data_IF_735852639978
#
_entry.id   IF_735852639978
#
_cell.length_a   1.000
_cell.length_b   1.000
_cell.length_c   1.000
_cell.angle_alpha   90.00
_cell.angle_beta   90.00
_cell.angle_gamma   90.00
#
_symmetry.space_group_name_H-M   'P 1'
#
loop_
_entity.id
_entity.type
_entity.pdbx_description
1 polymer ?
#
# COMPACT_ATOMS: atom_id res chain seq x y z
N UNK A 1 -18.92 12.76 -4.99
CA UNK A 1 -18.46 11.79 -4.60
C UNK A 1 -17.90 10.57 -4.99
N UNK A 2 -18.80 9.79 -5.91
CA UNK A 2 -18.21 8.52 -7.10
C UNK A 2 -17.28 9.17 -8.22
N UNK A 3 -17.23 10.33 -8.33
CA UNK A 3 -15.93 10.58 -9.11
C UNK A 3 -14.63 10.97 -8.43
N UNK A 4 -14.56 11.37 -7.19
CA UNK A 4 -13.26 11.47 -6.70
C UNK A 4 -12.92 9.69 -6.25
N UNK A 5 -14.14 8.91 -5.85
CA UNK A 5 -13.68 7.55 -5.31
C UNK A 5 -12.91 7.06 -6.55
N UNK A 6 -13.99 6.90 -7.71
CA UNK A 6 -13.51 6.67 -8.76
C UNK A 6 -11.53 7.20 -9.38
N UNK A 7 -11.89 8.58 -9.48
CA UNK A 7 -10.03 8.72 -9.70
C UNK A 7 -9.36 7.96 -9.03
N UNK A 8 -9.39 8.14 -7.52
CA UNK A 8 -8.20 7.62 -6.71
C UNK A 8 -7.91 6.12 -6.80
N UNK A 9 -9.19 5.60 -6.90
CA UNK A 9 -9.28 4.00 -6.77
C UNK A 9 -8.40 3.30 -8.27
N UNK A 10 -8.47 4.19 -9.23
CA UNK A 10 -7.88 4.41 -10.23
C UNK A 10 -6.26 4.47 -10.67
N UNK A 11 -6.06 5.47 -9.90
CA UNK A 11 -4.79 6.20 -9.41
C UNK A 11 -4.15 5.10 -8.78
N UNK A 12 -4.63 4.41 -8.10
CA UNK A 12 -4.18 3.52 -6.85
C UNK A 12 -3.31 2.08 -7.78
N UNK A 13 -3.85 1.89 -9.14
CA UNK A 13 -4.12 0.53 -10.02
C UNK A 13 -2.37 0.39 -10.30
N UNK A 14 -1.64 1.11 -10.61
CA UNK A 14 -0.17 1.09 -10.45
C UNK A 14 0.40 0.15 -9.60
N UNK A 15 -0.05 0.69 -8.56
CA UNK A 15 0.65 -0.23 -7.26
C UNK A 15 0.28 -1.47 -6.78
N UNK A 16 -1.46 -1.28 -7.09
CA UNK A 16 -2.14 -2.54 -6.54
C UNK A 16 -1.81 -4.07 -7.56
N UNK A 17 -1.78 -3.44 -8.81
CA UNK A 17 -1.08 -4.27 -10.05
C UNK A 17 0.00 -4.96 -10.15
N UNK A 18 0.96 -4.01 -9.61
CA UNK A 18 2.36 -4.28 -9.90
C UNK A 18 2.64 -5.82 -9.85
N UNK A 19 1.94 -7.22 -9.34
CA UNK A 19 2.36 -8.39 -9.81
C UNK A 19 1.95 -8.81 -10.78
N UNK A 20 0.97 -8.31 -11.67
CA UNK A 20 0.34 -8.50 -13.15
C UNK A 20 1.08 -7.53 -14.25
N UNK A 21 1.85 -6.52 -13.97
CA UNK A 21 2.39 -5.97 -14.47
C UNK A 21 3.91 -6.49 -14.66
N UNK A 22 4.74 -6.86 -13.55
CA UNK A 22 6.23 -7.41 -13.54
C UNK A 22 5.78 -9.20 -14.49
N UNK A 23 4.45 -10.04 -14.28
CA UNK A 23 4.47 -10.72 -15.26
C UNK A 23 4.01 -10.28 -16.60
N UNK A 24 3.49 -9.47 -16.88
CA UNK A 24 3.40 -9.26 -18.67
C UNK A 24 4.39 -8.53 -19.13
N UNK A 25 5.75 -7.74 -18.42
CA UNK A 25 6.67 -7.14 -18.69
C UNK A 25 7.91 -8.77 -19.14
N UNK A 26 7.86 -9.38 -18.27
CA UNK A 26 8.68 -10.96 -18.16
C UNK A 26 8.45 -11.16 -19.39
N UNK A 27 7.18 -11.78 -19.60
CA UNK A 27 6.37 -12.90 -20.49
C UNK A 27 6.36 -12.24 -22.26
N UNK A 28 6.47 -10.69 -22.34
CA UNK A 28 5.76 -10.23 -23.04
C UNK A 28 6.64 -9.03 -23.97
N UNK A 29 7.49 -8.56 -23.09
CA UNK A 29 8.39 -7.34 -22.73
C UNK A 29 10.07 -7.91 -23.06
N UNK A 30 10.12 -9.04 -22.93
CA UNK A 30 11.25 -9.96 -22.80
C UNK A 30 12.42 -9.25 -21.68
N UNK A 31 11.79 -8.81 -20.36
CA UNK A 31 12.82 -8.22 -19.70
C UNK A 31 12.74 -9.03 -18.70
N UNK A 32 13.95 -9.33 -17.66
CA UNK A 32 14.29 -10.30 -16.84
C UNK A 32 13.16 -9.92 -15.72
N UNK A 33 12.94 -10.84 -14.67
CA UNK A 33 12.43 -11.14 -13.43
C UNK A 33 12.86 -10.04 -12.39
N UNK A 34 14.39 -9.37 -12.61
CA UNK A 34 14.86 -8.62 -11.97
C UNK A 34 14.65 -7.43 -12.25
N UNK A 35 14.74 -6.80 -14.07
CA UNK A 35 14.55 -6.14 -14.41
C UNK A 35 13.13 -5.55 -14.11
N UNK A 36 12.14 -6.19 -14.49
CA UNK A 36 10.95 -6.37 -14.27
C UNK A 36 10.01 -5.56 -12.70
N UNK A 37 11.27 -6.42 -11.85
CA UNK A 37 10.86 -5.64 -10.51
C UNK A 37 11.36 -4.32 -10.69
N UNK A 38 12.40 -3.83 -10.72
CA UNK A 38 12.95 -2.28 -10.46
C UNK A 38 12.18 -1.62 -11.31
N UNK A 39 11.39 -1.99 -12.48
CA UNK A 39 10.20 -1.39 -13.11
C UNK A 39 9.34 -1.12 -12.10
N UNK A 40 8.50 -2.03 -11.32
CA UNK A 40 7.88 -1.63 -10.15
C UNK A 40 8.38 -0.93 -8.85
N UNK A 41 9.36 -1.01 -8.46
CA UNK A 41 10.34 -0.39 -7.59
C UNK A 41 10.52 0.84 -7.95
N UNK A 42 10.90 1.60 -8.44
CA UNK A 42 10.94 3.02 -9.52
C UNK A 42 8.96 3.60 -9.46
N UNK A 43 8.44 2.84 -10.39
CA UNK A 43 7.10 3.12 -10.02
C UNK A 43 6.90 3.80 -8.62
N UNK A 44 7.00 2.91 -7.74
CA UNK A 44 6.76 3.23 -6.20
C UNK A 44 7.16 4.21 -5.54
N UNK A 45 9.08 4.39 -5.70
CA UNK A 45 10.10 5.26 -5.80
C UNK A 45 9.38 6.18 -6.20
N UNK A 46 8.90 6.94 -7.63
CA UNK A 46 8.28 7.95 -8.09
C UNK A 46 6.71 8.52 -7.27
N UNK A 47 6.32 7.55 -6.62
CA UNK A 47 4.89 7.63 -6.14
C UNK A 47 5.44 8.31 -4.41
N UNK A 48 6.21 7.47 -3.48
CA UNK A 48 6.92 8.63 -2.87
C UNK A 48 7.26 9.82 -2.56
N UNK A 49 8.42 10.68 -4.29
CA UNK A 49 8.49 11.80 -4.20
C UNK A 49 7.30 12.64 -4.55
N UNK A 50 6.40 12.01 -5.82
CA UNK A 50 4.86 12.49 -5.47
C UNK A 50 3.91 12.92 -4.78
N UNK A 51 3.94 11.66 -3.48
CA UNK A 51 3.62 12.14 -2.05
C UNK A 51 3.96 12.99 -1.50
N UNK A 52 4.94 12.91 -1.06
CA UNK A 52 6.04 13.87 -0.38
C UNK A 52 6.08 15.41 -0.84
N UNK A 53 6.14 15.64 -2.18
CA UNK A 53 5.72 16.97 -3.24
C UNK A 53 3.93 17.21 -2.38
N UNK A 54 2.97 16.54 -2.67
CA UNK A 54 1.86 16.59 -2.09
C UNK A 54 1.88 17.03 -0.44
N UNK A 55 2.77 16.59 0.13
CA UNK A 55 2.33 16.98 1.56
C UNK A 55 2.56 18.21 1.35
N UNK A 56 3.32 19.12 0.54
CA UNK A 56 3.96 20.67 0.87
C UNK A 56 2.80 21.76 0.00
N UNK A 57 2.05 20.93 -1.18
CA UNK A 57 1.36 21.81 -1.83
C UNK A 57 0.25 21.79 -2.27
N UNK A 58 -0.46 20.37 -1.57
CA UNK A 58 -2.08 19.84 -1.79
C UNK A 58 -3.04 21.22 -1.11
N UNK A 59 -2.43 22.04 -0.55
CA UNK A 59 -3.78 23.23 0.28
C UNK A 59 -3.24 24.43 -0.39
N UNK A 60 -2.50 24.43 -1.63
CA UNK A 60 -2.43 25.78 -2.39
C UNK A 60 -2.75 25.49 -3.86
N UNK A 61 -2.97 24.62 -4.00
CA UNK A 61 -3.45 24.24 -5.55
C UNK A 61 -4.70 23.56 -5.75
N UNK A 62 -5.23 23.71 -6.99
CA UNK A 62 -6.57 23.49 -7.07
C UNK A 62 -6.78 21.79 -7.39
N UNK A 63 -7.77 21.71 -6.23
CA UNK A 63 -8.01 20.05 -6.38
C UNK A 63 -8.46 19.28 -7.42
N UNK A 64 -9.48 19.84 -8.17
CA UNK A 64 -9.84 19.76 -9.48
C UNK A 64 -9.04 19.49 -11.06
N UNK A 65 -8.17 20.57 -10.72
CA UNK A 65 -6.86 20.16 -11.63
C UNK A 65 -5.89 19.38 -11.52
N UNK A 66 -5.68 19.33 -10.52
CA UNK A 66 -4.17 18.37 -9.62
C UNK A 66 -5.22 17.08 -9.98
N UNK A 67 -6.34 16.67 -9.79
CA UNK A 67 -6.69 15.13 -10.23
C UNK A 67 -7.40 14.92 -11.77
N UNK A 68 -7.60 16.09 -12.21
CA UNK A 68 -8.16 15.80 -13.77
C UNK A 68 -6.20 15.65 -14.64
N UNK A 69 -5.49 16.65 -13.96
CA UNK A 69 -4.19 16.70 -14.79
C UNK A 69 -3.18 15.64 -14.09
N UNK A 70 -3.59 14.89 -13.58
CA UNK A 70 -2.75 13.90 -12.87
C UNK A 70 -3.33 12.65 -13.68
N UNK A 71 -4.69 12.61 -13.85
CA UNK A 71 -5.75 11.60 -14.13
C UNK A 71 -5.41 11.00 -15.99
N UNK A 72 -4.94 12.57 -16.48
CA UNK A 72 -4.87 12.24 -17.72
C UNK A 72 -3.41 12.08 -18.26
N UNK A 73 -2.39 12.84 -17.44
CA UNK A 73 -1.50 12.15 -17.52
C UNK A 73 -1.05 10.87 -16.90
N UNK A 74 -1.82 10.29 -15.86
CA UNK A 74 -1.60 8.84 -15.78
C UNK A 74 -1.74 7.85 -16.96
N UNK A 75 -2.95 8.04 -17.33
CA UNK A 75 -3.57 7.65 -18.75
C UNK A 75 -2.38 7.52 -19.90
N UNK A 76 -2.03 9.26 -20.28
CA UNK A 76 -1.00 8.95 -21.26
C UNK A 76 0.27 8.12 -20.75
N UNK A 77 0.81 8.62 -19.75
CA UNK A 77 1.82 7.84 -19.24
C UNK A 77 1.73 6.16 -19.54
N UNK A 78 0.72 5.57 -18.86
CA UNK A 78 0.12 4.29 -19.56
C UNK A 78 0.30 4.05 -20.89
N UNK A 79 -0.45 4.67 -21.30
CA UNK A 79 -0.50 4.98 -22.79
C UNK A 79 0.73 5.23 -23.73
N UNK A 80 2.06 5.27 -22.96
CA UNK A 80 3.37 5.79 -23.45
C UNK A 80 3.82 4.28 -23.26
N UNK A 81 3.87 3.47 -22.09
CA UNK A 81 4.50 2.41 -22.09
C UNK A 81 4.18 1.22 -22.66
N UNK A 82 2.98 1.85 -23.39
CA UNK A 82 2.65 0.65 -24.31
C UNK A 82 3.35 0.33 -25.37
N UNK A 83 4.01 1.43 -25.75
CA UNK A 83 4.41 1.86 -27.01
C UNK A 83 6.43 1.81 -26.71
N UNK A 84 6.27 2.22 -25.54
CA UNK A 84 8.11 2.54 -25.37
C UNK A 84 8.74 0.78 -25.25
N UNK A 85 9.72 0.52 -25.95
CA UNK A 85 10.66 -0.53 -26.12
C UNK A 85 11.95 -0.27 -25.15
N UNK A 86 12.32 -0.99 -24.24
CA UNK A 86 13.25 -1.21 -23.54
C UNK A 86 13.55 -0.59 -22.32
N UNK A 87 14.41 -1.32 -21.63
CA UNK A 87 14.14 -1.48 -20.53
C UNK A 87 14.21 -0.20 -19.35
N UNK A 88 15.42 0.98 -19.86
CA UNK A 88 15.54 2.24 -19.56
C UNK A 88 14.20 3.07 -19.83
N UNK A 89 13.68 2.96 -21.25
CA UNK A 89 12.84 3.82 -21.61
C UNK A 89 11.67 3.74 -20.29
N UNK A 90 11.12 2.81 -20.17
CA UNK A 90 10.27 2.08 -20.12
C UNK A 90 10.14 1.99 -17.93
N UNK A 91 11.72 2.39 -17.24
CA UNK A 91 11.79 2.85 -16.14
C UNK A 91 10.88 4.80 -15.81
N UNK A 92 11.73 4.96 -17.07
CA UNK A 92 11.34 6.41 -17.01
C UNK A 92 9.59 6.87 -16.68
N UNK A 93 8.93 5.89 -17.75
CA UNK A 93 7.39 6.38 -17.70
C UNK A 93 7.20 5.52 -16.28
N UNK A 94 7.24 4.68 -15.55
CA UNK A 94 6.68 4.32 -14.72
C UNK A 94 7.47 4.85 -13.70
N UNK A 95 8.52 6.03 -13.47
CA UNK A 95 8.59 6.60 -12.28
C UNK A 95 7.66 7.85 -12.20
N UNK A 96 7.30 8.36 -13.53
CA UNK A 96 6.34 9.30 -13.92
C UNK A 96 4.95 9.41 -13.41
N UNK A 97 4.44 7.89 -13.73
CA UNK A 97 3.12 7.28 -13.94
C UNK A 97 3.26 6.97 -12.08
N UNK A 98 4.53 6.75 -10.96
CA UNK A 98 3.84 6.73 -10.31
C UNK A 98 3.96 7.94 -9.02
N UNK A 99 4.78 8.74 -9.42
CA UNK A 99 4.84 10.34 -9.02
C UNK A 99 2.85 10.85 -9.36
N UNK A 100 2.70 10.82 -10.55
CA UNK A 100 1.67 11.05 -10.79
C UNK A 100 0.23 10.45 -10.31
N UNK A 101 0.49 9.22 -10.19
CA UNK A 101 -0.59 8.52 -9.19
C UNK A 101 -0.42 8.84 -7.57
N UNK A 102 0.55 9.52 -6.95
CA UNK A 102 0.57 9.65 -5.69
C UNK A 102 -0.24 10.93 -5.50
N UNK A 103 0.32 11.79 -6.40
CA UNK A 103 -0.81 13.60 -6.94
C UNK A 103 -1.77 13.24 -6.67
N UNK A 104 -2.38 12.58 -7.75
CA UNK A 104 -4.25 12.38 -7.33
C UNK A 104 -4.17 11.75 -6.55
N UNK A 105 -3.85 10.67 -5.88
CA UNK A 105 -4.35 9.73 -4.75
C UNK A 105 -4.46 10.74 -3.07
N UNK A 106 -3.32 11.59 -3.10
CA UNK A 106 -3.40 12.30 -2.25
C UNK A 106 -3.88 13.48 -2.52
N UNK A 107 -4.19 13.78 -3.48
CA UNK A 107 -5.17 15.15 -3.53
C UNK A 107 -6.92 14.19 -3.62
N UNK A 108 -7.32 13.35 -3.62
CA UNK A 108 -8.31 12.30 -3.81
C UNK A 108 -8.60 12.36 -1.67
N UNK A 109 -7.56 12.21 -1.15
CA UNK A 109 -7.69 12.16 -0.01
C UNK A 109 -7.44 13.18 0.86
N UNK A 110 -6.97 14.41 0.41
CA UNK A 110 -7.53 15.44 0.90
C UNK A 110 -8.73 16.22 0.90
N UNK A 111 -9.18 15.49 -0.23
CA UNK A 111 -10.82 16.01 -0.66
C UNK A 111 -11.89 14.96 0.55
N UNK A 112 -11.76 14.24 0.55
CA UNK A 112 -12.55 12.91 1.26
C UNK A 112 -12.73 13.56 2.39
N UNK A 113 -11.31 13.89 3.43
CA UNK A 113 -11.06 14.36 4.57
C UNK A 113 -11.61 15.69 4.76
N UNK A 114 -12.20 16.56 4.06
CA UNK A 114 -12.65 18.14 4.29
C UNK A 114 -14.07 18.04 3.79
N UNK A 115 -14.80 16.54 3.99
CA UNK A 115 -16.04 16.83 3.65
C UNK A 115 -16.96 15.78 4.73
N UNK A 116 -18.09 16.33 4.99
CA UNK A 116 -18.98 15.60 6.00
C UNK A 116 -18.96 14.72 5.98
N UNK A 117 -19.05 13.48 6.83
CA UNK A 117 -19.24 12.10 6.65
C UNK A 117 -18.00 11.27 6.12
N UNK A 118 -16.37 11.64 6.51
CA UNK A 118 -15.56 11.43 5.75
C UNK A 118 -15.13 10.20 5.44
N UNK A 119 -15.58 9.91 7.03
CA UNK A 119 -15.50 8.38 7.49
C UNK A 119 -16.15 7.14 6.87
N UNK A 120 -17.37 7.75 6.02
CA UNK A 120 -17.90 7.02 5.23
C UNK A 120 -17.41 6.96 4.06
N UNK A 121 -16.86 7.95 3.43
CA UNK A 121 -16.12 8.40 2.05
C UNK A 121 -15.06 7.31 2.23
N UNK A 122 -14.43 7.26 3.37
CA UNK A 122 -13.24 6.63 3.32
C UNK A 122 -13.41 4.98 3.27
N UNK A 123 -14.53 4.79 4.12
CA UNK A 123 -15.22 3.34 3.76
C UNK A 123 -15.11 3.27 2.56
N UNK A 124 -16.26 3.98 1.66
CA UNK A 124 -16.93 3.57 0.47
C UNK A 124 -15.38 3.83 -0.62
N UNK A 125 -14.48 4.25 -0.14
CA UNK A 125 -13.32 4.68 -0.91
C UNK A 125 -12.23 2.97 -1.33
N UNK A 126 -12.40 2.35 0.27
CA UNK A 126 -11.60 1.09 0.65
C UNK A 126 -12.57 -0.10 0.17
N UNK A 127 -13.50 0.19 0.07
CA UNK A 127 -14.37 -1.09 -0.52
C UNK A 127 -13.99 -1.04 -1.68
N UNK A 128 -14.42 0.10 -2.44
CA UNK A 128 -14.53 0.19 -4.10
C UNK A 128 -12.81 -0.24 -4.62
N UNK A 129 -12.21 0.06 -3.54
CA UNK A 129 -10.70 -0.36 -4.10
C UNK A 129 -10.59 -2.17 -4.26
N UNK A 130 -10.86 -2.61 -2.55
CA UNK A 130 -10.95 -4.21 -2.85
C UNK A 130 -11.81 -4.75 -3.68
N UNK A 131 -13.09 -3.80 -4.05
CA UNK A 131 -13.78 -4.80 -5.08
C UNK A 131 -13.29 -4.50 -6.20
N UNK A 132 -12.57 -3.60 -7.06
CA UNK A 132 -12.00 -3.37 -8.04
C UNK A 132 -10.72 -4.19 -8.27
N UNK A 133 -9.99 -4.15 -7.53
CA UNK A 133 -8.77 -5.25 -6.73
C UNK A 133 -9.39 -6.59 -7.03
N UNK A 134 -10.10 -7.11 -6.66
CA UNK A 134 -10.60 -8.74 -6.86
C UNK A 134 -11.33 -8.85 -8.59
N UNK A 135 -11.97 -7.67 -9.22
CA UNK A 135 -12.43 -7.90 -9.85
C UNK A 135 -11.62 -7.67 -11.52
N UNK A 136 -10.25 -7.08 -11.19
CA UNK A 136 -9.31 -6.60 -12.02
C UNK A 136 -8.67 -8.00 -11.95
N UNK A 137 -8.18 -8.19 -11.08
CA UNK A 137 -7.22 -9.57 -11.11
C UNK A 137 -8.15 -10.88 -11.28
N UNK A 138 -9.56 -10.43 -11.62
CA UNK A 138 -9.94 -11.90 -12.54
C UNK A 138 -9.54 -11.38 -13.50
N UNK A 139 -9.44 -10.49 -14.70
CA UNK A 139 -9.78 -9.87 -15.71
C UNK A 139 -8.61 -10.40 -17.00
N UNK A 140 -7.69 -9.27 -15.73
CA UNK A 140 -6.30 -8.53 -16.58
C UNK A 140 -5.20 -10.08 -17.04
N UNK A 141 -5.24 -11.04 -16.31
CA UNK A 141 -4.90 -12.33 -17.30
C UNK A 141 -5.00 -12.93 -18.30
N UNK A 142 -6.60 -12.16 -18.51
CA UNK A 142 -7.25 -12.44 -19.95
C UNK A 142 -6.79 -11.51 -21.06
N UNK A 143 -6.58 -9.83 -20.44
CA UNK A 143 -6.18 -9.17 -21.00
C UNK A 143 -4.83 -9.24 -21.52
N UNK A 144 -3.56 -9.99 -20.53
CA UNK A 144 -2.46 -9.99 -20.69
C UNK A 144 -2.11 -11.18 -21.89
N UNK A 145 -3.09 -12.13 -21.58
CA UNK A 145 -2.99 -13.16 -22.38
C UNK A 145 -3.47 -12.91 -23.98
N UNK A 146 -4.21 -12.01 -24.05
CA UNK A 146 -4.93 -11.71 -25.87
C UNK A 146 -4.05 -10.58 -26.07
N UNK A 147 -3.48 -9.50 -25.31
CA UNK A 147 -2.55 -8.57 -25.67
C UNK A 147 -0.82 -8.30 -25.61
N UNK A 148 -0.27 -8.99 -24.40
CA UNK A 148 0.73 -8.76 -23.97
C UNK A 148 0.70 -7.71 -23.07
N UNK A 149 1.92 -7.53 -22.65
CA UNK A 149 1.83 -5.92 -21.51
C UNK A 149 1.77 -4.83 -22.39
N UNK A 150 1.52 -4.95 -23.55
CA UNK A 150 0.68 -3.63 -24.26
C UNK A 150 -0.26 -3.51 -24.25
N UNK A 151 -1.50 -4.73 -24.14
CA UNK A 151 -2.87 -4.94 -23.61
C UNK A 151 -2.83 -4.20 -22.43
N UNK A 152 -2.24 -4.81 -21.36
CA UNK A 152 -2.23 -4.13 -20.02
C UNK A 152 -2.28 -3.04 -19.35
N UNK A 153 -1.20 -2.31 -20.14
CA UNK A 153 -0.93 -0.70 -20.04
C UNK A 153 -2.39 0.18 -21.02
N UNK A 154 -2.19 -0.52 -22.40
CA UNK A 154 -3.98 0.00 -22.88
C UNK A 154 -5.09 0.20 -21.75
N UNK A 155 -5.39 -0.91 -21.37
CA UNK A 155 -6.49 -1.51 -20.14
C UNK A 155 -6.49 -0.36 -19.22
N UNK A 156 -5.05 -0.45 -18.33
CA UNK A 156 -4.77 0.95 -17.77
C UNK A 156 -5.29 2.33 -17.94
N UNK A 157 -4.58 2.46 -19.34
CA UNK A 157 -4.83 4.16 -19.86
C UNK A 157 -6.27 4.08 -20.12
N UNK A 158 -7.03 3.29 -20.85
CA UNK A 158 -8.59 3.64 -20.83
C UNK A 158 -9.23 3.71 -19.85
N UNK A 159 -8.91 2.84 -18.69
CA UNK A 159 -9.41 3.14 -17.42
C UNK A 159 -9.56 4.13 -17.14
N UNK A 160 -8.23 5.05 -16.71
CA UNK A 160 -7.69 6.14 -16.34
C UNK A 160 -8.74 7.65 -17.32
N UNK A 161 -8.75 7.49 -18.77
CA UNK A 161 -9.82 8.36 -19.46
C UNK A 161 -10.83 7.96 -19.00
N UNK A 162 -11.47 7.03 -18.93
CA UNK A 162 -12.98 7.08 -18.71
C UNK A 162 -12.80 7.87 -16.84
N UNK A 163 -12.15 7.56 -16.44
CA UNK A 163 -12.13 8.20 -14.83
C UNK A 163 -12.15 9.51 -14.71
N UNK A 164 -11.25 10.37 -15.36
CA UNK A 164 -11.09 11.26 -15.84
C UNK A 164 -12.01 12.28 -16.67
N UNK A 165 -13.18 11.47 -17.39
CA UNK A 165 -14.25 12.64 -17.69
C UNK A 165 -15.18 12.58 -16.54
N UNK A 166 -15.21 11.63 -15.91
CA UNK A 166 -15.67 12.01 -14.22
C UNK A 166 -15.31 12.85 -13.20
N UNK A 167 -13.69 13.31 -13.27
CA UNK A 167 -13.52 14.55 -12.94
C UNK A 167 -13.99 15.50 -13.03
N UNK A 168 -14.63 15.84 -14.16
CA UNK A 168 -15.56 17.31 -14.67
C UNK A 168 -16.52 17.55 -13.53
N UNK A 169 -17.27 16.61 -13.17
CA UNK A 169 -18.31 16.64 -12.38
C UNK A 169 -17.73 17.32 -10.73
N UNK A 170 -16.64 17.29 -10.64
CA UNK A 170 -15.85 17.78 -9.21
C UNK A 170 -16.08 19.27 -9.12
N UNK A 171 -16.43 20.07 -8.21
CA UNK A 171 -16.34 21.33 -8.03
C UNK A 171 -15.21 21.72 -7.69
N UNK A 172 -14.80 22.85 -8.38
CA UNK A 172 -12.98 23.63 -7.87
C UNK A 172 -13.36 23.90 -6.69
N UNK A 173 -12.64 23.83 -6.11
CA UNK A 173 -12.52 23.77 -4.53
C UNK A 173 -11.00 24.04 -4.21
N UNK A 174 -10.45 24.99 -3.75
CA UNK A 174 -9.32 25.33 -3.23
C UNK A 174 -9.54 25.16 -1.87
N UNK A 175 -8.03 24.46 -1.32
CA UNK A 175 -8.00 24.20 0.12
C UNK A 175 -8.25 25.18 0.91
N UNK A 176 -8.95 25.64 2.29
CA UNK A 176 -9.01 26.73 3.37
C UNK A 176 -7.82 26.04 4.42
N UNK A 177 -6.92 26.68 4.16
CA UNK A 177 -5.30 26.10 4.97
C UNK A 177 -5.90 26.46 6.69
N UNK A 178 -6.10 25.34 6.92
CA UNK A 178 -5.94 24.48 8.57
C UNK A 178 -4.46 24.20 8.87
N UNK A 179 -3.42 25.59 8.60
CA UNK A 179 -2.19 24.88 8.81
C UNK A 179 -2.05 24.44 10.43
N UNK A 180 -1.55 22.96 10.46
CA UNK A 180 -0.82 22.57 11.78
C UNK A 180 0.55 22.64 11.38
N UNK A 181 0.85 24.00 11.95
CA UNK A 181 2.02 24.41 12.48
C UNK A 181 3.16 23.40 13.15
N UNK A 182 3.47 22.60 12.49
CA UNK A 182 4.46 21.29 13.27
C UNK A 182 5.63 21.93 13.32
N UNK A 183 5.95 22.42 14.68
CA UNK A 183 6.59 22.63 15.57
C UNK A 183 7.98 22.27 15.23
N UNK A 184 9.30 22.82 14.97
CA UNK A 184 10.00 22.00 13.94
C UNK A 184 11.31 22.25 15.70
N UNK A 185 11.38 20.96 16.58
CA UNK A 185 12.33 20.70 17.19
C UNK A 185 11.98 19.70 18.36
N UNK A 186 12.20 18.39 18.27
CA UNK A 186 13.21 17.87 18.90
C UNK A 186 13.71 16.31 17.84
N UNK A 187 14.67 15.96 18.73
CA UNK A 187 15.43 14.60 18.27
C UNK A 187 14.61 13.58 18.61
N UNK A 188 14.04 12.71 17.98
CA UNK A 188 13.19 11.34 17.88
C UNK A 188 13.79 10.72 19.09
N UNK A 189 12.93 10.03 20.10
CA UNK A 189 13.30 9.08 20.86
C UNK A 189 13.67 7.95 20.12
N UNK A 190 14.07 7.06 21.03
CA UNK A 190 14.00 5.75 20.47
C UNK A 190 13.35 4.81 19.99
N UNK A 191 12.08 4.97 20.98
CA UNK A 191 10.41 4.54 20.72
C UNK A 191 10.09 5.28 19.27
N UNK A 192 10.39 6.52 18.93
CA UNK A 192 9.62 6.80 17.51
C UNK A 192 10.17 6.21 16.74
N UNK A 193 11.92 6.51 16.70
CA UNK A 193 12.81 5.62 15.77
C UNK A 193 12.19 4.20 15.46
N UNK A 194 12.19 3.30 16.60
CA UNK A 194 11.61 1.61 16.10
C UNK A 194 10.40 2.24 15.94
N UNK A 195 9.41 2.77 16.13
CA UNK A 195 8.03 2.71 15.23
C UNK A 195 7.94 3.18 14.05
N UNK A 196 9.46 4.03 13.34
CA UNK A 196 9.13 4.59 12.31
C UNK A 196 9.89 3.21 11.07
N UNK A 197 10.53 2.48 12.09
CA UNK A 197 11.03 1.42 11.75
C UNK A 197 10.15 -0.08 11.18
N UNK A 198 9.53 0.46 12.35
CA UNK A 198 8.49 -1.55 12.35
C UNK A 198 7.60 -0.80 10.96
N UNK A 199 6.83 0.32 11.01
CA UNK A 199 6.72 0.15 9.68
C UNK A 199 7.21 0.18 8.39
N UNK A 200 8.13 1.10 8.17
CA UNK A 200 8.93 0.80 6.97
C UNK A 200 9.17 -0.41 6.78
N UNK A 201 9.86 -1.51 7.57
CA UNK A 201 10.31 -3.00 7.85
C UNK A 201 8.82 -3.61 6.94
N UNK A 202 7.81 -3.73 7.65
CA UNK A 202 6.74 -4.07 7.65
C UNK A 202 6.13 -3.84 6.23
N UNK A 203 6.50 -2.74 5.43
CA UNK A 203 5.84 -2.48 4.23
C UNK A 203 7.05 -2.55 3.26
N UNK A 204 8.46 -2.76 3.46
CA UNK A 204 9.33 -3.54 3.09
C UNK A 204 9.50 -4.87 2.43
N UNK A 205 8.54 -6.19 3.54
CA UNK A 205 8.54 -7.29 3.91
C UNK A 205 7.66 -6.97 2.82
N UNK A 206 6.35 -6.54 3.08
CA UNK A 206 5.09 -6.62 1.82
C UNK A 206 5.72 -6.33 0.64
N UNK A 207 6.27 -5.22 0.40
CA UNK A 207 6.88 -4.51 -1.08
C UNK A 207 7.21 -5.90 -2.03
N UNK A 208 7.86 -6.56 -1.29
CA UNK A 208 8.65 -7.46 -1.80
C UNK A 208 8.53 -8.79 -1.84
N UNK A 209 7.36 -9.10 -1.16
CA UNK A 209 6.54 -10.54 -1.95
C UNK A 209 5.35 -10.15 -2.79
N UNK A 210 5.11 -9.21 -2.58
CA UNK A 210 3.84 -8.73 -3.33
C UNK A 210 4.03 -8.07 -4.71
N UNK A 211 5.19 -7.77 -5.25
CA UNK A 211 5.85 -7.81 -6.25
C UNK A 211 5.83 -8.75 -7.32
N UNK A 212 6.51 -10.00 -6.37
CA UNK A 212 6.87 -11.42 -7.20
C UNK A 212 5.67 -12.08 -6.75
N UNK A 213 4.74 -12.27 -6.67
CA UNK A 213 3.64 -12.77 -6.04
C UNK A 213 2.89 -13.57 -6.77
N UNK A 214 2.38 -12.67 -8.19
CA UNK A 214 2.19 -13.56 -9.56
C UNK A 214 3.12 -14.32 -9.95
N UNK A 215 4.92 -14.07 -10.10
CA UNK A 215 5.09 -15.14 -10.69
C UNK A 215 5.44 -15.92 -9.47
N UNK A 216 5.51 -16.09 -8.55
CA UNK A 216 5.64 -17.22 -7.54
C UNK A 216 4.42 -18.35 -8.18
N UNK A 217 3.03 -17.54 -8.18
CA UNK A 217 2.15 -18.53 -8.56
C UNK A 217 2.25 -18.88 -10.49
N UNK A 218 2.80 -18.24 -11.16
CA UNK A 218 3.20 -18.71 -12.48
C UNK A 218 4.65 -19.89 -12.54
N UNK A 219 5.19 -20.00 -11.62
CA UNK A 219 6.26 -21.14 -11.68
C UNK A 219 5.68 -22.49 -11.07
N UNK A 220 4.09 -22.24 -10.73
CA UNK A 220 3.33 -23.23 -10.17
C UNK A 220 2.68 -23.77 -11.90
N UNK A 221 2.39 -25.44 -11.79
CA UNK A 221 1.52 -25.65 -13.18
C UNK A 221 -0.13 -25.18 -13.11
N UNK A 222 -0.09 -23.99 -12.84
CA UNK A 222 -0.95 -23.36 -13.19
C UNK A 222 -1.73 -22.01 -14.11
N UNK A 223 -2.89 -22.06 -14.77
CA UNK A 223 -2.95 -21.23 -15.82
C UNK A 223 -2.98 -19.65 -15.27
N UNK A 224 -2.56 -18.79 -16.11
CA UNK A 224 -2.91 -17.65 -16.11
C UNK A 224 -4.11 -16.98 -14.81
N UNK A 225 -5.36 -17.29 -15.55
CA UNK A 225 -6.48 -17.72 -15.25
C UNK A 225 -6.34 -17.73 -13.59
N UNK A 226 -5.44 -19.30 -13.20
CA UNK A 226 -6.23 -19.85 -11.87
C UNK A 226 -5.06 -18.75 -11.07
N UNK A 227 -3.84 -18.45 -11.65
CA UNK A 227 -3.15 -17.13 -10.54
C UNK A 227 -3.80 -15.99 -10.49
N UNK A 228 -4.52 -15.74 -11.45
CA UNK A 228 -5.43 -14.18 -11.12
C UNK A 228 -6.48 -14.34 -10.42
N UNK A 229 -7.23 -15.84 -10.17
CA UNK A 229 -8.42 -15.86 -8.67
C UNK A 229 -7.95 -16.11 -7.88
N UNK A 230 -6.39 -16.93 -7.52
CA UNK A 230 -5.75 -16.77 -6.12
C UNK A 230 -5.57 -15.60 -5.85
N UNK A 231 -5.26 -14.81 -6.52
CA UNK A 231 -5.01 -13.20 -6.62
C UNK A 231 -6.26 -12.31 -6.13
N UNK A 232 -7.35 -12.56 -6.98
CA UNK A 232 -8.55 -12.49 -6.08
C UNK A 232 -9.38 -12.32 -4.82
N UNK A 233 -9.17 -14.10 -4.89
CA UNK A 233 -9.39 -14.50 -3.78
C UNK A 233 -8.84 -13.42 -2.26
N UNK A 234 -7.29 -13.52 -2.84
CA UNK A 234 -6.18 -13.02 -1.62
C UNK A 234 -6.77 -11.12 -0.78
N UNK A 235 -7.52 -10.73 -1.83
CA UNK A 235 -8.63 -9.22 -1.52
C UNK A 235 -9.52 -9.49 -0.21
N UNK A 236 -10.23 -10.75 -0.23
CA UNK A 236 -10.68 -11.43 0.42
C UNK A 236 -10.07 -11.19 2.12
N UNK A 237 -8.29 -11.43 1.65
CA UNK A 237 -7.79 -12.21 2.81
C UNK A 237 -7.26 -10.66 3.89
N UNK A 238 -7.17 -9.39 3.04
CA UNK A 238 -7.16 -8.30 3.23
C UNK A 238 -8.46 -7.54 3.68
N UNK A 239 -9.34 -7.83 3.69
CA UNK A 239 -10.78 -7.48 4.22
C UNK A 239 -10.96 -8.16 5.14
N UNK A 240 -11.03 -9.32 5.41
CA UNK A 240 -10.90 -10.17 6.84
C UNK A 240 -9.84 -9.59 7.69
N UNK A 241 -8.67 -9.53 7.15
CA UNK A 241 -7.89 -8.98 8.20
C UNK A 241 -8.29 -7.86 8.76
N UNK A 242 -8.41 -6.59 8.02
CA UNK A 242 -8.96 -4.94 8.36
C UNK A 242 -10.60 -5.43 9.22
N UNK A 243 -11.36 -5.96 9.10
CA UNK A 243 -12.65 -6.85 9.75
C UNK A 243 -12.19 -7.22 11.12
N UNK A 244 -11.47 -8.40 10.93
CA UNK A 244 -10.66 -8.86 12.34
C UNK A 244 -10.07 -7.94 13.61
N UNK A 245 -9.64 -6.75 12.59
CA UNK A 245 -9.16 -5.81 13.61
C UNK A 245 -9.68 -4.89 13.81
N UNK A 246 -10.92 -4.60 13.16
CA UNK A 246 -11.89 -3.85 13.81
C UNK A 246 -12.97 -4.13 14.70
N UNK A 247 -13.40 -5.71 14.79
CA UNK A 247 -14.10 -6.70 15.76
C UNK A 247 -13.58 -6.64 16.87
N UNK A 248 -11.88 -6.74 16.66
CA UNK A 248 -11.27 -7.42 17.88
C UNK A 248 -10.56 -5.91 18.28
N UNK A 249 -10.74 -4.71 18.38
CA UNK A 249 -10.30 -2.99 19.09
C UNK A 249 -9.13 -3.73 20.10
N UNK A 250 -9.25 -3.12 20.86
CA UNK A 250 -8.33 -2.67 21.78
C UNK A 250 -8.72 -4.39 22.63
N UNK A 251 -9.29 -4.73 22.83
CA UNK A 251 -9.36 -5.89 23.68
C UNK A 251 -8.60 -7.14 24.19
N UNK A 252 -7.87 -7.00 23.31
CA UNK A 252 -6.18 -7.89 23.87
C UNK A 252 -5.24 -7.08 23.71
N UNK A 253 -4.96 -5.76 23.82
CA UNK A 253 -3.86 -5.02 22.95
C UNK A 253 -3.71 -4.93 21.80
N UNK A 254 -2.41 -4.61 21.80
CA UNK A 254 -1.82 -4.50 20.10
C UNK A 254 -0.87 -5.78 20.04
N UNK A 255 0.10 -5.54 21.64
CA UNK A 255 0.47 -7.23 21.43
C UNK A 255 0.35 -8.38 20.63
N UNK A 256 -1.18 -8.96 21.16
CA UNK A 256 -1.22 -9.73 20.83
C UNK A 256 -1.54 -10.54 18.84
N UNK A 257 -2.40 -9.33 18.64
CA UNK A 257 -2.87 -9.05 16.99
C UNK A 257 -1.58 -8.68 16.32
N UNK A 258 -0.36 -8.40 16.56
CA UNK A 258 0.66 -8.14 15.63
C UNK A 258 1.63 -9.49 15.85
N UNK A 259 1.57 -10.07 16.59
CA UNK A 259 2.33 -11.22 17.26
C UNK A 259 1.96 -12.24 16.04
N UNK A 260 0.25 -12.55 15.99
CA UNK A 260 -0.54 -13.13 15.17
C UNK A 260 0.09 -12.76 13.73
N UNK A 261 -0.37 -11.75 13.24
CA UNK A 261 -0.20 -11.00 11.74
C UNK A 261 1.26 -11.36 11.41
N UNK A 262 2.17 -11.11 12.24
CA UNK A 262 3.81 -11.43 12.00
C UNK A 262 3.91 -12.82 11.55
N UNK A 263 3.86 -13.56 12.53
CA UNK A 263 3.02 -15.11 12.20
C UNK A 263 2.62 -15.76 11.14
N UNK A 264 1.64 -15.35 10.98
CA UNK A 264 0.84 -15.53 9.85
C UNK A 264 1.37 -14.79 8.22
N UNK A 265 1.96 -14.10 8.23
CA UNK A 265 2.34 -13.94 7.23
C UNK A 265 4.01 -14.29 7.42
N UNK A 266 4.42 -14.95 8.33
CA UNK A 266 5.72 -15.45 8.36
C UNK A 266 5.30 -17.03 7.21
N UNK A 267 4.40 -17.22 7.53
CA UNK A 267 3.93 -19.13 7.89
C UNK A 267 3.28 -19.13 6.27
N UNK A 268 2.28 -17.96 6.03
CA UNK A 268 1.90 -18.01 4.43
C UNK A 268 2.78 -17.62 3.02
N UNK A 269 4.26 -16.60 4.10
CA UNK A 269 5.08 -16.73 2.92
C UNK A 269 6.16 -18.06 2.45
N UNK A 270 6.56 -18.70 3.58
CA UNK A 270 7.04 -19.79 3.45
C UNK A 270 6.47 -21.27 2.92
N UNK A 271 4.42 -21.22 3.22
CA UNK A 271 3.94 -21.55 2.18
C UNK A 271 3.44 -21.51 1.12
N UNK A 272 3.57 -20.38 0.34
CA UNK A 272 3.32 -20.00 -1.12
C UNK A 272 4.94 -20.37 -2.23
N UNK A 273 5.98 -20.79 -0.94
CA UNK A 273 7.33 -20.96 -1.80
C UNK A 273 6.83 -22.89 -2.08
N UNK A 274 6.47 -23.11 -1.03
CA UNK A 274 5.81 -24.68 -0.65
C UNK A 274 4.47 -25.48 -1.86
N UNK A 275 4.09 -24.22 -2.46
CA UNK A 275 2.84 -24.83 -3.12
C UNK A 275 2.90 -25.57 -4.44
N UNK A 276 2.14 -26.21 -4.15
CA UNK A 276 2.17 -26.93 -5.58
C UNK A 276 0.51 -27.04 -5.97
N UNK A 277 -0.30 -26.68 -5.84
CA UNK A 277 -1.85 -26.30 -6.52
C UNK A 277 -2.50 -24.93 -6.24
N UNK A 278 -3.44 -25.08 -6.74
CA UNK A 278 -4.13 -23.95 -6.55
C UNK A 278 -4.84 -23.67 -5.16
N UNK A 279 -5.13 -24.25 -4.65
CA UNK A 279 -5.87 -24.30 -3.01
C UNK A 279 -4.61 -23.63 -2.41
N UNK A 280 -3.57 -24.61 -2.33
CA UNK A 280 -2.49 -23.92 -1.66
C UNK A 280 -1.74 -23.10 -1.66
N UNK A 281 -1.97 -22.47 -3.04
CA UNK A 281 -1.32 -21.00 -3.44
C UNK A 281 -2.62 -19.72 -2.59
N UNK A 282 -3.12 -20.38 -3.36
CA UNK A 282 -4.68 -19.29 -3.08
C UNK A 282 -4.90 -18.52 -1.33
N UNK A 283 -4.63 -20.25 -0.60
CA UNK A 283 -5.24 -20.00 1.12
C UNK A 283 -3.74 -19.40 1.18
N UNK A 284 -2.34 -19.46 1.15
CA UNK A 284 -1.07 -19.08 1.33
C UNK A 284 -1.30 -17.33 0.93
N UNK A 285 -1.75 -16.57 0.13
CA UNK A 285 -1.75 -15.36 -0.35
C UNK A 285 -2.66 -14.92 0.22
N UNK A 286 -4.25 -15.79 0.97
CA UNK A 286 -4.91 -14.82 1.55
C UNK A 286 -4.56 -14.78 2.53
N UNK A 287 -3.96 -15.91 3.40
CA UNK A 287 -3.76 -15.94 5.12
C UNK A 287 -2.72 -14.70 5.02
N UNK A 288 -1.34 -14.88 4.06
CA UNK A 288 -0.43 -13.41 3.88
C UNK A 288 -1.20 -12.03 3.67
N UNK A 289 -2.05 -11.93 2.92
CA UNK A 289 -3.18 -10.74 2.93
C UNK A 289 -3.47 -9.98 4.13
N UNK A 290 -4.39 -11.02 4.96
CA UNK A 290 -4.80 -11.15 6.42
C UNK A 290 -4.17 -10.70 7.03
N UNK A 291 -2.51 -11.32 7.49
CA UNK A 291 -1.72 -10.84 8.38
C UNK A 291 -1.56 -9.54 8.18
N UNK A 292 -1.14 -9.07 6.69
CA UNK A 292 -0.86 -8.12 6.58
C UNK A 292 -1.64 -6.55 6.71
N UNK A 293 -3.07 -6.86 6.64
CA UNK A 293 -3.82 -5.95 6.71
C UNK A 293 -4.33 -5.90 8.54
N UNK A 294 -4.17 -6.72 8.97
CA UNK A 294 -4.71 -7.33 10.68
C UNK A 294 -3.32 -6.41 11.24
N UNK A 295 -2.24 -6.41 10.88
CA UNK A 295 -1.15 -5.89 11.82
C UNK A 295 -1.45 -4.02 11.80
N UNK A 296 -1.93 -3.58 10.80
CA UNK A 296 -1.94 -1.65 10.31
C UNK A 296 -2.62 -1.36 11.33
N UNK A 297 -3.46 -1.67 11.88
CA UNK A 297 -4.81 -0.27 13.06
C UNK A 297 -3.71 -0.55 13.81
N UNK A 298 -2.90 -2.17 14.43
CA UNK A 298 -2.23 -1.83 15.38
C UNK A 298 -0.84 -1.08 15.74
N UNK A 299 -0.66 -1.13 14.35
CA UNK A 299 0.79 -0.06 14.17
C UNK A 299 0.99 1.54 14.46
N UNK A 300 -0.74 1.75 13.78
CA UNK A 300 -1.02 2.90 13.39
C UNK A 300 -1.51 3.40 15.22
N UNK A 301 -1.43 2.35 16.23
CA UNK A 301 -2.62 2.99 17.64
C UNK A 301 -1.26 2.92 18.17
N UNK A 302 -0.01 2.17 18.13
CA UNK A 302 1.37 2.31 18.62
C UNK A 302 1.65 4.01 18.56
N UNK A 303 1.43 4.26 16.74
CA UNK A 303 2.07 5.84 16.71
C UNK A 303 1.20 6.87 17.32
N UNK A 304 -0.08 6.04 17.92
CA UNK A 304 -0.75 7.30 18.36
C UNK A 304 -0.75 7.11 19.90
N UNK A 305 -0.21 6.03 20.37
CA UNK A 305 0.26 6.16 21.81
C UNK A 305 1.57 7.13 22.15
N UNK A 306 2.57 6.33 21.44
CA UNK A 306 3.73 6.95 21.05
C UNK A 306 4.26 8.88 21.06
N UNK A 307 3.42 9.25 20.29
CA UNK A 307 2.82 10.71 19.81
C UNK A 307 1.84 11.34 19.78
N UNK A 308 1.12 12.45 20.37
CA UNK A 308 -0.35 12.96 20.82
C UNK A 308 -0.30 13.63 19.80
N UNK A 309 1.29 14.47 19.05
CA UNK A 309 1.10 15.52 17.95
C UNK A 309 0.18 14.98 16.77
N UNK A 310 0.93 14.09 16.06
CA UNK A 310 0.39 13.20 15.12
C UNK A 310 1.47 13.51 14.28
N UNK A 311 2.66 14.02 13.80
CA UNK A 311 3.64 14.25 13.55
C UNK A 311 4.44 12.81 13.37
N UNK A 312 4.42 11.81 14.29
CA UNK A 312 4.64 10.78 13.89
C UNK A 312 4.22 9.27 13.06
N UNK A 313 2.94 9.98 13.01
CA UNK A 313 1.54 9.11 12.20
C UNK A 313 2.02 9.69 10.78
N UNK A 314 2.37 11.17 10.59
CA UNK A 314 2.88 11.66 9.17
C UNK A 314 3.68 11.11 8.44
N UNK A 315 5.13 10.61 9.28
CA UNK A 315 6.10 10.48 9.23
C UNK A 315 5.88 9.01 9.08
N UNK A 316 4.96 8.55 9.69
CA UNK A 316 4.63 6.54 9.30
C UNK A 316 3.95 6.23 7.99
N UNK A 317 3.01 7.67 6.97
CA UNK A 317 2.89 7.73 5.84
C UNK A 317 3.95 7.71 4.76
N UNK A 318 5.10 8.31 5.44
CA UNK A 318 5.91 8.31 4.97
C UNK A 318 6.98 6.87 4.44
N UNK A 319 6.99 6.65 5.83
CA UNK A 319 7.61 5.39 6.18
C UNK A 319 7.17 4.08 5.23
N UNK A 320 5.61 3.92 5.31
CA UNK A 320 5.16 3.44 4.50
C UNK A 320 5.29 3.30 2.91
N UNK A 321 5.47 4.27 1.96
CA UNK A 321 5.56 4.76 0.66
C UNK A 321 7.12 4.34 0.62
N UNK A 322 8.32 4.66 1.50
CA UNK A 322 9.82 4.59 1.31
C UNK A 322 9.52 2.84 1.55
N UNK A 323 8.92 2.07 2.12
CA UNK A 323 8.75 0.82 1.83
C UNK A 323 8.65 0.11 1.36
N UNK A 324 7.64 0.50 0.41
CA UNK A 324 7.01 -0.01 -0.83
C UNK A 324 7.71 0.52 -1.78
N UNK A 325 8.66 1.11 -2.02
CA UNK A 325 9.56 1.60 -2.99
C UNK A 325 11.13 0.52 -2.37
N UNK A 326 11.54 0.67 -0.89
CA UNK A 326 12.58 -0.32 -1.33
C UNK A 326 12.67 -2.29 -1.18
N UNK A 327 10.97 -2.42 -0.91
CA UNK A 327 10.59 -3.78 -0.83
C UNK A 327 10.83 -4.23 -2.33
N UNK A 328 10.20 -4.16 -3.46
CA UNK A 328 10.68 -3.95 -4.62
C UNK A 328 11.83 -4.39 -5.38
N UNK A 329 12.39 -2.80 -4.97
CA UNK A 329 14.10 -3.07 -5.02
C UNK A 329 14.88 -3.83 -4.27
N UNK A 330 14.83 -4.72 -4.06
CA UNK A 330 15.76 -5.10 -2.75
C UNK A 330 15.35 -6.85 -3.05
N UNK A 331 14.12 -7.03 -3.13
CA UNK A 331 13.50 -8.24 -4.01
C UNK A 331 13.88 -8.36 -5.47
N UNK A 332 13.62 -7.13 -6.29
CA UNK A 332 14.65 -7.31 -7.60
C UNK A 332 15.80 -7.52 -7.61
N UNK A 333 16.61 -7.43 -6.64
CA UNK A 333 18.16 -7.66 -6.36
C UNK A 333 18.48 -8.90 -6.07
N UNK A 334 17.40 -9.56 -5.12
CA UNK A 334 17.41 -11.12 -4.48
C UNK A 334 16.95 -12.10 -6.16
N UNK A 335 16.19 -11.88 -6.73
CA UNK A 335 15.68 -13.10 -7.79
C UNK A 335 16.55 -13.29 -8.58
N UNK A 336 15.92 -14.19 -9.14
CA UNK A 336 17.12 -14.51 -10.42
C UNK A 336 15.90 -15.02 -11.73
N UNK A 337 15.95 -15.40 -13.00
CA UNK A 337 14.89 -15.91 -13.57
C UNK A 337 14.49 -17.49 -13.27
N UNK A 338 15.17 -18.07 -12.29
CA UNK A 338 15.38 -19.40 -12.21
C UNK A 338 14.46 -19.39 -10.68
N UNK A 339 14.46 -18.40 -10.03
CA UNK A 339 13.93 -18.58 -8.52
C UNK A 339 13.59 -17.16 -7.81
N UNK A 340 12.23 -17.69 -7.66
CA UNK A 340 12.02 -15.97 -6.52
C UNK A 340 12.01 -16.06 -5.29
N UNK A 341 12.15 -17.34 -4.63
CA UNK A 341 12.47 -17.86 -3.43
C UNK A 341 12.92 -16.80 -2.73
N UNK A 342 14.42 -16.26 -2.77
CA UNK A 342 15.23 -15.09 -2.00
C UNK A 342 14.44 -14.28 -1.35
N UNK A 343 13.60 -13.39 -2.62
CA UNK A 343 13.09 -12.26 -2.03
C UNK A 343 11.80 -12.28 -0.74
N UNK A 344 11.17 -13.56 -1.10
CA UNK A 344 10.25 -14.11 -0.37
C UNK A 344 11.28 -14.39 1.02
N UNK A 345 11.88 -15.41 1.21
CA UNK A 345 13.29 -15.14 2.60
C UNK A 345 13.16 -14.12 3.44
N UNK A 346 13.95 -13.46 2.41
CA UNK A 346 13.89 -11.63 2.92
C UNK A 346 12.80 -11.55 3.71
N UNK A 347 11.55 -11.34 2.79
CA UNK A 347 10.57 -10.82 3.26
C UNK A 347 10.12 -11.38 4.61
N UNK A 348 10.25 -12.81 4.87
CA UNK A 348 9.57 -13.04 6.14
C UNK A 348 10.77 -13.05 6.85
N UNK A 349 11.94 -12.61 6.56
CA UNK A 349 12.70 -12.33 7.72
C UNK A 349 12.52 -10.96 8.23
N UNK A 350 12.58 -10.17 7.61
CA UNK A 350 12.19 -8.50 7.76
C UNK A 350 10.73 -8.68 8.24
N UNK A 351 10.03 -9.42 8.14
CA UNK A 351 8.59 -9.33 8.50
C UNK A 351 8.27 -9.81 9.86
N UNK A 352 9.09 -10.63 10.30
CA UNK A 352 9.56 -10.95 11.64
C UNK A 352 10.01 -9.97 12.32
N UNK A 353 11.25 -9.16 11.79
CA UNK A 353 11.72 -8.17 12.35
C UNK A 353 11.00 -6.84 12.86
N UNK A 354 9.98 -6.59 12.03
CA UNK A 354 9.37 -5.34 12.18
C UNK A 354 8.22 -6.28 12.99
N UNK A 355 7.62 -7.31 12.73
CA UNK A 355 7.01 -7.85 14.27
C UNK A 355 6.83 -7.92 15.41
N UNK A 356 8.84 -8.20 15.84
CA UNK A 356 9.31 -8.05 17.13
C UNK A 356 9.43 -6.75 17.74
N UNK A 357 9.76 -6.12 16.81
CA UNK A 357 10.02 -4.61 16.98
C UNK A 357 8.51 -4.12 17.72
N UNK A 358 7.60 -4.39 16.58
CA UNK A 358 6.05 -4.25 16.78
C UNK A 358 5.32 -4.52 17.53
N UNK A 359 5.81 -5.75 18.70
CA UNK A 359 5.42 -6.49 19.93
C UNK A 359 5.82 -5.66 20.97
N UNK A 360 7.36 -5.55 20.88
CA UNK A 360 8.00 -4.82 22.18
C UNK A 360 7.48 -3.56 22.36
N UNK A 361 6.82 -2.86 20.96
CA UNK A 361 6.55 -1.18 21.31
C UNK A 361 4.78 -1.37 21.78
N UNK A 362 4.32 -2.54 21.64
CA UNK A 362 2.84 -2.67 21.56
C UNK A 362 2.94 -3.10 23.52
N UNK A 363 3.69 -3.72 23.54
CA UNK A 363 3.86 -4.18 25.06
C UNK A 363 3.68 -2.49 26.42
N UNK A 364 5.03 -1.87 25.44
CA UNK A 364 4.94 -0.37 26.39
C UNK A 364 3.43 0.21 26.45
N UNK A 365 3.30 0.31 25.08
CA UNK A 365 2.00 0.98 25.26
C UNK A 365 0.95 0.55 25.69
N UNK A 366 0.64 -0.93 25.71
CA UNK A 366 -0.27 -1.63 26.81
C UNK A 366 -0.02 -1.20 28.50
N UNK A 367 0.82 -1.36 28.61
CA UNK A 367 1.66 -1.16 30.18
C UNK A 367 0.70 0.13 30.32
N UNK A 368 1.26 1.55 29.29
CA UNK A 368 1.01 2.71 29.90
C UNK A 368 -0.27 3.01 29.99
N UNK A 369 -1.38 2.31 29.33
CA UNK A 369 -2.49 2.36 29.42
C UNK A 369 -2.87 1.68 30.58
N UNK A 370 -2.56 0.85 30.96
CA UNK A 370 -3.01 -0.21 32.61
C UNK A 370 -2.65 0.66 33.41
N UNK A 371 -1.37 1.76 33.68
CA UNK A 371 -1.52 2.29 34.61
C UNK A 371 -2.50 3.48 35.53
N UNK A 372 -2.94 3.32 36.12
CA UNK A 372 -4.00 3.97 36.83
C UNK A 372 -3.77 5.41 36.64
N UNK A 373 -4.42 6.52 36.05
CA UNK A 373 -3.91 7.90 36.16
C UNK A 373 -3.83 7.96 37.44
N UNK A 374 -3.01 8.52 38.07
CA UNK A 374 -2.90 9.10 39.78
C UNK A 374 -3.77 10.44 39.51
N UNK A 375 -5.12 10.21 40.08
CA UNK A 375 -5.95 11.14 40.23
C UNK A 375 -5.02 12.35 41.20
N UNK A 376 -4.81 13.15 41.02
CA UNK A 376 -4.20 14.35 41.19
C UNK A 376 -5.58 14.73 42.35
N UNK A 377 -5.19 13.95 43.78
CA UNK A 377 -6.04 14.62 44.71
C UNK A 377 -6.38 16.02 44.84
N UNK A 378 -8.31 16.37 44.53
CA UNK A 378 -8.67 17.50 44.69
C UNK A 378 -8.83 17.40 46.38
N UNK A 379 -8.32 18.43 47.01
CA UNK A 379 -8.47 19.42 48.40
C UNK A 379 -7.86 19.50 49.36
N UNK A 380 -7.27 20.29 49.19
CA UNK A 380 -7.17 21.17 50.68
C UNK A 380 -8.24 21.85 50.64
N UNK A 381 -9.19 21.85 52.13
CA UNK A 381 -9.96 23.14 52.00
C UNK A 381 -9.56 23.99 52.81
N UNK A 382 -9.51 25.07 52.19
CA UNK A 382 -9.07 26.68 52.84
C UNK A 382 -10.37 26.66 53.76
N UNK A 383 -9.55 26.60 54.84
CA UNK A 383 -10.31 26.77 56.31
C UNK A 383 -9.48 28.33 56.50
N UNK A 384 -10.12 29.63 56.64
CA UNK A 384 -9.47 30.84 57.22
C UNK A 384 -10.85 32.14 56.36
#
# INVERSE_FOLDING_TARGET
LAALITAGVVASMGASFAPFMVGALVEHAGLSIKQAGAVASVEMAGAMVGAFAMFHVVNRLERRSLILGGALLFAIGNLAAAFVDGFQAILAVRALCGFVSAVVVATVAASIATREGAERAYGLFFLTMIISGALCSLVIPAIVSAGGARGFFFALSGVALLSSAGVIFIPASKASVAQSTSTAGSIFDARQLQALACMFLWFVAFGATWTFVERLGAGIPLTAAAVGLALAISMGGGASGALAASLVGGRYGAFKPIALAAAASALAGAAMIESNSLATFAIAVLVYKFGFSLAMPYISAIFAGIDKSGRLMTLGTLMQAAGLAVGPAVGSALVSDETIAPAIYFSIVIGIAAGLIGVRLARFVDMGVAAPSKVVGAGEPLHG
#
